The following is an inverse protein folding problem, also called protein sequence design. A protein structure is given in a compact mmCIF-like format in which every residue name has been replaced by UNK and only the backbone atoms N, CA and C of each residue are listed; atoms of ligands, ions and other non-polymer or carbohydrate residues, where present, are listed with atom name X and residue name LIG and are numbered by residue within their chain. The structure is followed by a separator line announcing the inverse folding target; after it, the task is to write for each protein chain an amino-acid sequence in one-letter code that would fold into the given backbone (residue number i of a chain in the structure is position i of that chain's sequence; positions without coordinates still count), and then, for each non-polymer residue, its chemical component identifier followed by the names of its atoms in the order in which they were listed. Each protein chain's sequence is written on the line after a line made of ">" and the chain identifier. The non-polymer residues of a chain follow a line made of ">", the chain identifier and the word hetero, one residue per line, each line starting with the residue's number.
data_IF_828656471251
#
_entry.id   IF_828656471251
#
_cell.length_a   1.000
_cell.length_b   1.000
_cell.length_c   1.000
_cell.angle_alpha   90.00
_cell.angle_beta   90.00
_cell.angle_gamma   90.00
#
_symmetry.space_group_name_H-M   'P 1'
#
loop_
_entity.id
_entity.type
_entity.pdbx_description
1 polymer ?
#
# COMPACT_ATOMS: atom_id res chain seq x y z
N UNK A 1 4.23 9.35 3.54
CA UNK A 1 4.68 7.95 3.58
C UNK A 1 3.04 7.13 2.48
N UNK A 2 3.73 6.40 2.26
CA UNK A 2 2.53 6.05 0.79
C UNK A 2 2.63 4.32 1.01
N UNK A 3 1.82 3.76 0.83
CA UNK A 3 1.35 2.08 0.14
C UNK A 3 0.84 1.93 -0.77
N UNK A 4 0.97 0.34 -0.88
CA UNK A 4 0.82 -0.26 -2.39
C UNK A 4 -1.04 -0.47 -2.41
N UNK A 5 -1.38 -0.19 -3.00
CA UNK A 5 -2.65 -0.49 -3.24
C UNK A 5 -3.09 -1.59 -4.18
N UNK A 6 -3.42 -2.57 -4.03
CA UNK A 6 -3.98 -4.11 -5.13
C UNK A 6 -5.50 -4.19 -5.44
N UNK A 7 -5.62 -5.13 -6.28
CA UNK A 7 -6.98 -5.63 -6.28
C UNK A 7 -8.15 -5.48 -5.40
N UNK A 8 -8.80 -4.81 -4.81
CA UNK A 8 -9.45 -4.67 -3.93
C UNK A 8 -9.01 -4.91 -2.14
N UNK A 9 -7.87 -4.60 -2.64
CA UNK A 9 -6.83 -4.45 -1.10
C UNK A 9 -5.68 -3.52 -0.79
N UNK A 10 -4.92 -3.76 -0.01
CA UNK A 10 -3.41 -3.47 0.07
C UNK A 10 -2.50 -4.61 0.56
N UNK A 11 -0.96 -3.84 0.58
CA UNK A 11 0.13 -5.17 0.90
C UNK A 11 0.67 -4.97 2.72
N UNK A 12 -0.02 -5.97 3.18
CA UNK A 12 0.47 -6.02 4.48
C UNK A 12 2.18 -5.84 4.65
N UNK A 13 2.61 -5.85 6.08
CA UNK A 13 4.07 -5.77 6.14
C UNK A 13 5.08 -7.32 6.15
N UNK A 14 3.79 -7.69 5.79
CA UNK A 14 4.54 -9.89 5.31
C UNK A 14 4.45 -9.29 3.69
N UNK A 15 4.53 -8.53 3.29
CA UNK A 15 4.18 -8.61 1.48
C UNK A 15 2.51 -9.63 1.06
N UNK A 16 1.74 -9.75 1.47
CA UNK A 16 0.48 -10.76 1.19
C UNK A 16 -0.58 -9.27 0.95
N UNK A 17 -1.42 -9.96 0.39
CA UNK A 17 -2.49 -9.08 0.07
C UNK A 17 -3.37 -9.19 1.18
N UNK A 18 -4.20 -7.87 1.76
CA UNK A 18 -4.91 -7.84 3.08
C UNK A 18 -6.04 -6.99 2.40
N UNK A 19 -7.01 -7.28 3.14
CA UNK A 19 -8.43 -6.25 3.01
C UNK A 19 -8.37 -4.73 4.00
N UNK A 20 -7.09 -5.32 5.54
CA UNK A 20 -6.87 -4.42 6.05
C UNK A 20 -6.37 -3.05 5.87
N UNK A 21 -6.57 -2.18 6.43
CA UNK A 21 -6.67 -0.50 6.13
C UNK A 21 -6.04 0.28 7.10
N UNK A 22 -5.50 -0.40 8.19
CA UNK A 22 -4.91 0.10 8.87
C UNK A 22 -3.40 0.78 8.43
N UNK A 23 -3.24 1.91 8.50
CA UNK A 23 -1.97 2.27 7.71
C UNK A 23 -0.45 1.06 9.15
N UNK A 24 -1.06 1.15 10.03
CA UNK A 24 -0.11 0.50 10.90
C UNK A 24 0.39 -0.98 11.01
N UNK A 25 -0.48 -1.48 9.98
CA UNK A 25 -0.71 -3.41 9.58
C UNK A 25 -0.02 -3.17 7.79
N UNK A 26 0.19 -2.09 7.15
CA UNK A 26 0.33 -2.15 5.84
C UNK A 26 1.82 -2.23 5.65
N UNK A 27 2.15 -2.45 4.64
CA UNK A 27 3.49 -1.97 3.90
C UNK A 27 3.82 -1.03 3.82
N UNK A 28 4.61 0.49 4.41
CA UNK A 28 4.34 1.60 4.35
C UNK A 28 6.32 1.93 3.81
N UNK A 29 5.80 2.86 2.44
CA UNK A 29 7.35 3.16 2.17
C UNK A 29 7.17 4.51 2.14
N UNK A 30 8.53 5.49 2.35
CA UNK A 30 8.74 6.69 2.88
C UNK A 30 8.02 7.60 2.06
N UNK A 31 8.52 7.11 0.50
CA UNK A 31 8.40 8.01 -0.76
C UNK A 31 7.67 7.27 -1.29
N UNK A 32 7.23 8.29 -2.53
CA UNK A 32 6.16 7.71 -3.49
C UNK A 32 6.52 7.21 -4.48
N UNK A 33 7.89 7.54 -4.77
CA UNK A 33 8.60 6.84 -6.02
C UNK A 33 9.50 5.20 -5.43
N UNK A 34 9.39 4.66 -3.99
CA UNK A 34 9.73 3.79 -3.93
C UNK A 34 8.24 2.77 -3.99
N UNK A 35 7.87 3.39 -3.79
CA UNK A 35 6.10 2.73 -3.59
C UNK A 35 5.53 2.54 -4.76
N UNK A 36 5.94 3.17 -5.79
CA UNK A 36 5.60 3.39 -7.43
C UNK A 36 6.16 2.01 -8.26
N UNK A 37 7.67 2.23 -7.56
CA UNK A 37 8.77 1.26 -7.86
C UNK A 37 8.05 -0.39 -7.77
N UNK A 38 8.24 -0.38 -6.26
CA UNK A 38 7.33 -1.85 -5.94
C UNK A 38 5.90 -2.12 -6.82
N UNK A 39 5.20 -1.35 -6.60
CA UNK A 39 3.44 -1.07 -6.97
C UNK A 39 3.59 -1.80 -8.83
N UNK A 40 4.82 -0.86 -9.44
CA UNK A 40 4.93 -1.68 -10.96
C UNK A 40 5.65 -2.65 -10.96
N UNK A 41 6.24 -3.22 -10.42
CA UNK A 41 6.07 -4.63 -9.62
C UNK A 41 5.59 -5.88 -10.02
N UNK A 42 4.19 -5.73 -9.02
CA UNK A 42 2.96 -5.96 -8.81
C UNK A 42 1.94 -6.45 -9.62
N UNK A 43 1.57 -5.07 -10.17
CA UNK A 43 0.47 -4.65 -10.25
C UNK A 43 -0.42 -3.91 -9.93
N UNK A 44 0.19 -3.29 -8.98
CA UNK A 44 -0.71 -2.39 -7.87
C UNK A 44 -0.39 -0.66 -8.10
N UNK A 45 -1.16 0.10 -7.36
CA UNK A 45 -0.71 1.62 -7.53
C UNK A 45 -0.29 2.02 -5.82
N UNK A 46 0.89 2.93 -6.12
CA UNK A 46 0.78 3.83 -4.76
C UNK A 46 -0.45 4.84 -4.04
N UNK A 47 -0.38 4.76 -2.99
CA UNK A 47 -1.67 5.31 -2.38
C UNK A 47 -0.59 6.00 -1.09
N UNK A 48 -1.45 7.59 -1.02
CA UNK A 48 -0.91 8.14 0.18
C UNK A 48 -1.74 7.58 1.45
N UNK A 49 -0.85 7.53 2.28
CA UNK A 49 -1.60 7.61 3.72
C UNK A 49 -2.73 8.13 4.04
N UNK A 50 -2.92 9.22 4.01
CA UNK A 50 -4.20 10.22 4.50
C UNK A 50 -4.99 10.05 3.57
N UNK A 51 -5.03 9.38 2.10
CA UNK A 51 -6.41 8.79 1.42
C UNK A 51 -6.94 7.74 1.92
N UNK A 52 -6.30 6.80 2.45
CA UNK A 52 -6.85 5.57 3.22
C UNK A 52 -8.01 5.75 3.45
N UNK A 53 -9.50 5.70 3.26
CA UNK A 53 -10.46 5.31 4.03
C UNK A 53 -10.72 4.32 4.93
N UNK A 54 -10.70 4.75 6.35
CA UNK A 54 -11.13 3.95 7.24
C UNK A 54 -12.61 3.63 7.43
N UNK A 55 -12.98 2.73 6.70
CA UNK A 55 -14.93 2.26 6.73
C UNK A 55 -15.12 2.75 8.37
#
# INVERSE_FOLDING_TARGET
>A
MYVVKVLHGYIDKEGQRTREKDPEKLWVFQSKQESDHFATKIGGRSKHISKIRKD
#
